data_IF_334268682174
#
_entry.id   IF_334268682174
#
_cell.length_a   1.000
_cell.length_b   1.000
_cell.length_c   1.000
_cell.angle_alpha   90.00
_cell.angle_beta   90.00
_cell.angle_gamma   90.00
#
_symmetry.space_group_name_H-M   'P 1'
#
loop_
_entity.id
_entity.type
_entity.pdbx_description
1 polymer ?
#
# COMPACT_ATOMS: atom_id res chain seq x y z
N UNK A 1 21.55 46.72 70.63
CA UNK A 1 20.41 47.33 69.68
C UNK A 1 20.49 46.82 68.75
N UNK A 2 19.20 46.57 67.96
CA UNK A 2 18.81 45.75 67.21
C UNK A 2 19.66 46.01 65.34
N UNK A 3 19.70 45.06 64.91
CA UNK A 3 20.19 44.72 63.00
C UNK A 3 19.61 45.74 62.22
N UNK A 4 20.55 46.23 61.04
CA UNK A 4 19.83 46.38 60.16
C UNK A 4 21.02 45.80 58.97
N UNK A 5 20.86 44.88 58.38
CA UNK A 5 21.63 44.29 56.96
C UNK A 5 21.02 44.93 56.04
N UNK A 6 21.09 45.33 55.23
CA UNK A 6 20.51 45.51 53.83
C UNK A 6 20.90 44.31 52.87
N UNK A 7 19.80 43.78 52.36
CA UNK A 7 20.11 42.90 51.36
C UNK A 7 20.04 43.33 49.73
N UNK A 8 20.63 42.99 48.88
CA UNK A 8 20.41 43.04 47.63
C UNK A 8 19.27 42.53 47.24
N UNK A 9 18.18 42.90 46.10
CA UNK A 9 17.02 41.57 45.76
C UNK A 9 17.72 41.56 44.37
N UNK A 10 18.07 39.95 44.84
CA UNK A 10 18.82 39.47 43.32
C UNK A 10 16.89 38.55 42.51
N UNK A 11 16.94 39.87 41.89
CA UNK A 11 16.08 39.65 40.97
C UNK A 11 16.18 37.80 39.75
N UNK A 12 15.64 36.77 40.06
CA UNK A 12 15.78 35.73 39.84
C UNK A 12 15.18 35.64 38.19
N UNK A 13 15.56 35.86 37.07
CA UNK A 13 14.58 35.43 36.12
C UNK A 13 14.02 34.41 35.44
N UNK A 14 13.50 33.50 35.72
CA UNK A 14 12.66 32.18 35.86
C UNK A 14 13.31 31.83 34.09
N UNK A 15 13.85 30.74 33.75
CA UNK A 15 13.89 30.41 32.33
C UNK A 15 12.17 30.28 32.21
N UNK A 16 11.82 30.80 31.29
CA UNK A 16 10.24 30.24 30.01
C UNK A 16 10.35 28.59 30.21
N UNK A 17 10.03 28.32 31.18
CA UNK A 17 9.19 27.00 30.90
C UNK A 17 9.24 26.92 29.11
N UNK A 18 10.32 26.12 28.16
CA UNK A 18 10.08 25.31 27.04
C UNK A 18 8.86 24.21 27.35
N UNK A 19 7.82 24.85 26.45
CA UNK A 19 6.78 23.81 26.13
C UNK A 19 7.60 23.01 25.45
N UNK A 20 7.78 21.75 25.50
CA UNK A 20 8.26 20.74 25.02
C UNK A 20 6.88 20.37 24.30
N UNK A 21 6.46 20.47 23.15
CA UNK A 21 5.65 20.36 22.17
C UNK A 21 5.70 18.89 21.82
N UNK A 22 5.89 17.80 23.10
CA UNK A 22 5.64 16.72 22.26
C UNK A 22 4.74 16.18 21.65
N UNK A 23 4.27 16.13 20.49
CA UNK A 23 3.23 15.58 19.69
C UNK A 23 3.78 14.19 19.66
N UNK A 24 3.26 13.56 20.52
CA UNK A 24 3.20 11.80 20.84
C UNK A 24 2.91 11.92 19.50
N UNK A 25 3.58 10.66 18.55
CA UNK A 25 3.37 10.07 17.30
C UNK A 25 2.11 9.40 17.62
N UNK A 26 1.31 8.94 16.43
CA UNK A 26 0.00 8.41 16.67
C UNK A 26 0.14 7.00 16.98
N UNK A 27 -0.10 6.32 17.90
CA UNK A 27 0.20 4.86 17.90
C UNK A 27 -0.10 3.64 16.55
N UNK A 28 1.65 2.90 16.55
CA UNK A 28 1.58 2.45 15.41
C UNK A 28 1.41 0.70 15.71
N UNK A 29 1.40 0.35 14.54
CA UNK A 29 1.59 -1.63 14.11
C UNK A 29 2.55 -1.82 13.19
N UNK A 30 3.67 -2.53 13.64
CA UNK A 30 4.12 -3.30 12.56
C UNK A 30 4.07 -4.30 11.66
N UNK A 31 3.67 -4.15 10.64
CA UNK A 31 3.45 -5.12 9.66
C UNK A 31 4.51 -5.07 8.48
N UNK A 32 4.84 -5.87 8.34
CA UNK A 32 6.17 -7.17 7.43
C UNK A 32 5.24 -7.72 6.01
N UNK A 33 6.55 -7.29 5.44
CA UNK A 33 6.22 -8.52 4.04
C UNK A 33 6.13 -10.07 4.62
N UNK A 34 5.77 -10.69 4.24
CA UNK A 34 6.06 -11.96 3.63
C UNK A 34 6.78 -12.58 3.40
N UNK A 35 6.92 -14.04 2.56
CA UNK A 35 7.99 -14.69 1.55
C UNK A 35 7.11 -14.52 0.37
N UNK A 36 7.99 -13.71 -0.57
CA UNK A 36 6.99 -13.40 -2.00
C UNK A 36 6.79 -14.48 -2.20
N UNK A 37 5.73 -14.78 -2.88
CA UNK A 37 4.93 -16.11 -3.16
C UNK A 37 4.55 -15.71 -4.92
N UNK A 38 3.72 -15.26 -5.95
CA UNK A 38 2.85 -15.14 -7.12
C UNK A 38 3.60 -13.51 -7.61
N UNK A 39 4.01 -13.23 -8.47
CA UNK A 39 4.09 -12.29 -9.55
C UNK A 39 2.85 -11.81 -10.75
N UNK A 40 1.94 -11.56 -10.54
CA UNK A 40 0.63 -10.89 -11.50
C UNK A 40 0.48 -9.89 -11.90
N UNK A 41 0.38 -10.37 -13.55
CA UNK A 41 0.21 -9.11 -14.81
C UNK A 41 -1.16 -8.72 -15.14
N UNK A 42 -1.29 -7.70 -15.04
CA UNK A 42 -2.76 -7.56 -15.15
C UNK A 42 -2.83 -6.55 -16.53
N UNK A 43 -3.42 -6.85 -17.54
CA UNK A 43 -3.70 -6.27 -18.98
C UNK A 43 -5.11 -6.01 -19.20
N UNK A 44 -5.11 -4.88 -18.92
CA UNK A 44 -6.92 -4.16 -19.17
C UNK A 44 -7.48 -4.09 -20.56
N UNK A 45 -8.37 -4.11 -20.44
CA UNK A 45 -9.49 -4.27 -21.89
C UNK A 45 -10.51 -3.35 -21.73
N UNK A 46 -11.24 -3.37 -20.56
CA UNK A 46 -12.10 -2.61 -20.01
C UNK A 46 -11.27 -1.47 -18.61
N UNK A 47 -11.34 -0.58 -18.77
CA UNK A 47 -10.75 -0.09 -17.67
C UNK A 47 -11.88 0.86 -16.89
N UNK A 48 -11.53 1.73 -15.55
CA UNK A 48 -11.57 2.63 -15.05
C UNK A 48 -11.15 4.34 -15.25
N UNK A 49 -12.32 4.43 -15.75
CA UNK A 49 -11.75 6.13 -16.93
C UNK A 49 -11.43 7.15 -16.32
N UNK A 50 -11.43 7.32 -14.83
CA UNK A 50 -10.26 8.34 -14.00
C UNK A 50 -8.99 7.68 -13.61
N UNK A 51 -8.94 6.28 -14.09
CA UNK A 51 -7.67 5.59 -13.94
C UNK A 51 -6.86 4.82 -14.60
N UNK A 52 -6.51 5.53 -15.78
CA UNK A 52 -6.66 4.58 -17.69
C UNK A 52 -5.01 3.96 -17.37
N UNK A 53 -5.00 3.13 -16.81
CA UNK A 53 -3.75 2.20 -16.34
C UNK A 53 -3.93 0.73 -17.23
N UNK A 54 -3.33 0.81 -18.29
CA UNK A 54 -3.56 -0.39 -19.06
C UNK A 54 -2.81 -1.50 -18.68
N UNK A 55 -2.47 -1.27 -17.53
CA UNK A 55 -1.12 -2.36 -17.24
C UNK A 55 -0.73 -2.09 -15.93
N UNK A 56 -1.04 -3.25 -14.77
CA UNK A 56 -0.64 -3.34 -13.39
C UNK A 56 0.19 -4.76 -13.65
N UNK A 57 1.30 -4.84 -12.44
CA UNK A 57 1.95 -5.92 -11.59
C UNK A 57 1.38 -5.65 -9.90
N UNK A 58 1.21 -6.97 -9.38
CA UNK A 58 0.75 -7.08 -7.96
C UNK A 58 1.90 -8.20 -7.25
N UNK A 59 2.27 -7.87 -6.27
CA UNK A 59 3.33 -8.77 -6.05
C UNK A 59 2.82 -9.53 -4.70
N UNK A 60 2.69 -10.26 -4.63
CA UNK A 60 2.06 -11.31 -3.46
C UNK A 60 2.95 -12.00 -2.34
N UNK A 61 2.72 -11.56 -1.36
CA UNK A 61 3.57 -12.45 -0.15
C UNK A 61 2.61 -13.09 1.19
N UNK A 62 2.78 -14.11 1.45
CA UNK A 62 2.58 -15.44 2.21
C UNK A 62 1.23 -15.00 3.43
N UNK A 63 2.06 -13.58 3.98
CA UNK A 63 0.88 -13.24 4.63
C UNK A 63 -0.31 -12.29 5.03
N UNK A 64 -0.40 -12.42 3.69
CA UNK A 64 -1.80 -11.85 2.88
C UNK A 64 -1.33 -10.06 2.50
N UNK A 65 0.44 -9.96 2.21
CA UNK A 65 0.09 -8.42 2.38
C UNK A 65 1.03 -8.42 0.64
N UNK A 66 0.35 -7.25 -0.25
CA UNK A 66 0.63 -7.10 -1.05
C UNK A 66 1.12 -5.68 -1.81
N UNK A 67 1.64 -5.44 -3.15
CA UNK A 67 2.04 -4.70 -3.53
C UNK A 67 1.36 -4.26 -4.85
N UNK A 68 1.05 -3.08 -5.18
CA UNK A 68 0.37 -2.92 -6.81
C UNK A 68 1.40 -1.92 -7.81
N UNK A 69 1.64 -1.94 -8.64
CA UNK A 69 2.27 -1.02 -9.76
C UNK A 69 1.54 -0.66 -10.70
N UNK A 70 1.60 0.36 -11.12
CA UNK A 70 0.90 0.71 -12.66
C UNK A 70 1.74 1.98 -13.42
N UNK A 71 1.34 2.19 -14.38
CA UNK A 71 2.22 3.62 -14.85
C UNK A 71 2.01 4.98 -13.89
N UNK A 72 1.09 5.13 -13.05
CA UNK A 72 0.43 6.23 -12.20
C UNK A 72 0.07 5.98 -10.55
N UNK A 73 0.11 4.27 -11.00
CA UNK A 73 -0.11 3.87 -9.23
C UNK A 73 1.25 3.18 -8.60
N UNK A 74 1.23 3.50 -7.20
CA UNK A 74 2.31 2.22 -6.31
C UNK A 74 1.81 2.49 -4.99
N UNK A 75 1.00 1.61 -4.25
CA UNK A 75 0.12 0.70 -3.36
C UNK A 75 0.83 -0.22 -2.94
N UNK A 76 0.16 -0.26 -1.67
CA UNK A 76 0.41 -1.51 -0.59
C UNK A 76 -0.72 -1.60 -0.06
N UNK A 77 -1.27 -3.29 0.28
CA UNK A 77 -2.47 -3.44 0.90
C UNK A 77 -2.58 -4.91 1.51
N UNK A 78 -3.89 -4.78 1.81
CA UNK A 78 -4.07 -7.16 2.16
C UNK A 78 -4.64 -7.34 1.06
N UNK A 79 -4.62 -8.74 1.75
CA UNK A 79 -5.41 -9.80 0.14
C UNK A 79 -5.93 -10.73 0.62
N UNK A 80 -7.21 -11.13 0.41
CA UNK A 80 -7.58 -12.94 0.84
C UNK A 80 -8.43 -13.12 -0.46
N UNK A 81 -7.74 -14.32 -0.76
CA UNK A 81 -7.94 -15.57 -1.42
C UNK A 81 -9.24 -16.09 -1.58
N UNK A 82 -10.13 -16.45 -1.88
CA UNK A 82 -11.32 -17.71 -2.11
C UNK A 82 -10.78 -18.40 -3.14
N UNK A 83 -10.19 -19.70 -2.83
CA UNK A 83 -9.65 -20.64 -3.56
C UNK A 83 -8.24 -20.30 -3.06
N UNK A 84 -6.85 -20.86 -3.96
CA UNK A 84 -5.62 -20.79 -3.78
C UNK A 84 -5.78 -19.69 -5.54
N UNK A 85 -4.30 -19.15 -5.56
CA UNK A 85 -4.26 -18.30 -6.56
C UNK A 85 -3.33 -19.18 -7.67
N UNK A 86 -3.25 -20.40 -7.54
CA UNK A 86 -3.19 -21.56 -8.59
C UNK A 86 -4.04 -22.43 -8.90
N UNK A 87 -5.20 -22.11 -8.44
CA UNK A 87 -6.61 -23.07 -8.87
C UNK A 87 -7.01 -22.43 -10.21
N UNK A 88 -7.49 -23.02 -10.80
CA UNK A 88 -7.57 -23.40 -12.28
C UNK A 88 -8.74 -21.57 -12.69
N UNK A 89 -9.74 -21.53 -11.69
CA UNK A 89 -10.60 -20.22 -10.92
C UNK A 89 -10.55 -20.09 -9.89
N UNK A 90 -9.98 -18.68 -9.62
CA UNK A 90 -10.06 -18.45 -7.70
C UNK A 90 -10.59 -16.69 -8.05
N UNK A 91 -10.76 -15.99 -6.39
CA UNK A 91 -11.10 -14.74 -6.31
C UNK A 91 -10.23 -14.51 -5.39
N UNK A 92 -10.01 -12.92 -5.81
CA UNK A 92 -8.87 -12.07 -4.93
C UNK A 92 -9.74 -10.65 -4.14
N UNK A 93 -10.53 -10.77 -3.00
CA UNK A 93 -10.70 -9.59 -2.36
C UNK A 93 -8.85 -8.90 -1.66
N UNK A 94 -9.27 -7.68 -2.17
CA UNK A 94 -8.02 -6.49 -2.10
C UNK A 94 -8.53 -5.64 -1.24
N UNK A 95 -8.05 -5.03 -0.78
CA UNK A 95 -8.21 -3.62 0.52
C UNK A 95 -6.69 -2.84 0.12
N UNK A 96 -6.90 -2.20 -0.69
CA UNK A 96 -5.82 -0.99 -0.67
C UNK A 96 -5.90 0.02 0.70
N UNK A 97 -4.46 -0.14 1.11
CA UNK A 97 -4.45 0.70 2.17
C UNK A 97 -4.39 2.33 1.86
N UNK A 98 -4.24 3.13 2.56
CA UNK A 98 -4.57 4.65 2.50
C UNK A 98 -3.31 4.97 1.71
N UNK A 99 -3.47 5.30 0.77
CA UNK A 99 -2.36 6.22 -0.31
C UNK A 99 -2.89 7.53 -1.40
N UNK A 100 -2.34 8.04 -1.72
CA UNK A 100 -2.71 9.36 -2.71
C UNK A 100 -3.67 8.61 -3.78
N UNK A 101 -2.96 7.41 -4.25
CA UNK A 101 -3.67 7.15 -5.15
C UNK A 101 -5.62 6.89 -5.07
N UNK A 102 -5.70 6.93 -3.74
CA UNK A 102 -7.16 6.75 -2.94
C UNK A 102 -7.73 7.90 -2.23
N UNK A 103 -7.10 8.74 -2.32
CA UNK A 103 -7.17 10.16 -1.47
C UNK A 103 -6.98 10.21 -0.05
N UNK A 104 -5.98 9.20 0.23
CA UNK A 104 -5.52 8.88 1.82
C UNK A 104 -6.50 8.16 2.24
N UNK A 105 -7.54 7.18 1.45
CA UNK A 105 -8.72 6.51 1.77
C UNK A 105 -8.07 5.00 1.71
N UNK A 106 -9.16 3.62 2.10
CA UNK A 106 -8.65 2.29 1.51
C UNK A 106 -10.06 2.58 0.03
N UNK A 107 -9.14 1.73 -0.57
CA UNK A 107 -10.19 0.77 -1.82
C UNK A 107 -10.19 -0.19 -1.88
N UNK A 108 -11.34 -0.80 -2.42
CA UNK A 108 -11.73 -2.17 -2.02
C UNK A 108 -11.72 -2.81 -3.55
N UNK A 109 -11.21 -3.99 -4.10
CA UNK A 109 -10.98 -4.40 -5.30
C UNK A 109 -11.45 -5.59 -5.18
N UNK A 110 -12.60 -6.26 -5.57
CA UNK A 110 -12.63 -8.26 -6.22
C UNK A 110 -12.47 -8.43 -7.53
N UNK A 111 -11.84 -9.18 -7.60
CA UNK A 111 -11.11 -9.52 -8.80
C UNK A 111 -11.45 -11.31 -9.16
N UNK A 112 -11.83 -11.65 -10.42
CA UNK A 112 -12.00 -13.11 -10.59
C UNK A 112 -11.05 -13.34 -11.40
N UNK A 113 -10.65 -14.61 -11.78
CA UNK A 113 -9.50 -15.03 -12.45
C UNK A 113 -10.08 -16.53 -13.24
N UNK A 114 -9.94 -16.49 -14.58
CA UNK A 114 -9.45 -18.29 -14.74
C UNK A 114 -8.51 -18.40 -15.68
N UNK A 115 -7.58 -19.21 -15.35
CA UNK A 115 -6.22 -19.37 -16.02
C UNK A 115 -6.37 -20.61 -17.00
N UNK A 116 -7.77 -21.19 -17.97
CA UNK A 116 -7.50 -21.62 -18.36
C UNK A 116 -7.71 -20.59 -19.81
N UNK A 117 -8.51 -19.72 -19.40
CA UNK A 117 -8.35 -18.35 -20.74
C UNK A 117 -7.65 -17.13 -20.31
N UNK A 118 -7.31 -16.97 -19.22
CA UNK A 118 -5.89 -16.10 -19.17
C UNK A 118 -6.98 -14.63 -18.61
N UNK A 119 -8.11 -15.01 -18.43
CA UNK A 119 -8.60 -13.53 -18.42
C UNK A 119 -9.12 -13.32 -16.95
N UNK A 120 -9.24 -11.82 -16.99
CA UNK A 120 -10.16 -11.73 -15.17
C UNK A 120 -11.33 -10.57 -15.33
N UNK A 121 -11.92 -10.62 -14.38
CA UNK A 121 -12.70 -9.71 -14.08
C UNK A 121 -13.03 -8.65 -13.11
N UNK A 122 -13.30 -7.53 -13.31
CA UNK A 122 -12.99 -6.68 -11.83
C UNK A 122 -14.09 -5.78 -11.19
N UNK A 123 -14.34 -5.66 -10.15
CA UNK A 123 -14.90 -4.51 -9.46
C UNK A 123 -14.56 -3.63 -8.25
N UNK A 124 -14.26 -2.69 -8.40
CA UNK A 124 -14.15 -1.76 -7.14
C UNK A 124 -14.86 -1.08 -6.68
N UNK A 125 -14.32 -0.29 -6.02
CA UNK A 125 -15.31 0.64 -5.02
C UNK A 125 -14.20 1.69 -4.07
N UNK A 126 -14.81 2.56 -3.66
CA UNK A 126 -14.17 3.46 -2.65
C UNK A 126 -14.98 4.67 -2.54
N UNK A 127 -14.24 5.41 -1.46
CA UNK A 127 -15.08 6.27 -0.53
C UNK A 127 -16.25 7.35 -1.14
N UNK A 128 -15.41 7.86 -2.67
CA UNK A 128 -15.96 9.33 -3.14
C UNK A 128 -16.59 8.62 -4.63
N UNK A 129 -15.87 7.37 -5.07
CA UNK A 129 -16.85 6.49 -6.04
C UNK A 129 -17.23 4.72 -5.39
N UNK A 130 -18.45 5.11 -4.97
CA UNK A 130 -18.70 3.86 -4.41
C UNK A 130 -19.00 2.31 -5.71
N UNK A 131 -19.46 3.19 -7.35
CA UNK A 131 -20.08 2.77 -8.23
C UNK A 131 -19.21 2.33 -9.45
N UNK A 132 -18.05 2.33 -9.44
CA UNK A 132 -17.04 2.01 -10.70
C UNK A 132 -17.10 0.78 -11.36
N UNK A 133 -17.50 1.47 -12.55
CA UNK A 133 -18.31 0.36 -13.61
C UNK A 133 -17.39 -0.99 -13.68
N UNK A 134 -17.69 -1.91 -13.74
CA UNK A 134 -17.12 -3.22 -14.00
C UNK A 134 -16.09 -3.38 -15.16
N UNK A 135 -14.80 -3.65 -15.06
CA UNK A 135 -13.41 -3.79 -15.64
C UNK A 135 -13.29 -5.25 -15.84
N UNK A 136 -12.54 -5.60 -16.80
CA UNK A 136 -11.97 -6.62 -17.54
C UNK A 136 -10.58 -6.91 -18.27
N UNK A 137 -10.03 -7.68 -18.36
CA UNK A 137 -8.60 -8.16 -19.42
C UNK A 137 -8.25 -9.33 -19.17
N UNK A 138 -6.98 -9.52 -19.62
CA UNK A 138 -5.86 -10.76 -19.53
C UNK A 138 -4.74 -10.50 -18.48
N UNK A 139 -4.91 -11.88 -18.15
CA UNK A 139 -3.52 -11.72 -16.45
C UNK A 139 -2.49 -12.56 -17.56
N UNK A 140 -1.09 -12.79 -16.89
CA UNK A 140 -0.12 -13.66 -16.78
C UNK A 140 -0.17 -13.80 -14.98
N UNK A 141 0.79 -15.41 -14.84
CA UNK A 141 1.48 -15.20 -13.68
C UNK A 141 2.52 -15.74 -13.66
N UNK A 142 3.54 -15.44 -12.48
CA UNK A 142 4.67 -16.24 -12.63
C UNK A 142 5.21 -16.13 -11.02
N UNK A 143 6.37 -16.81 -10.09
CA UNK A 143 6.62 -17.20 -9.19
C UNK A 143 7.53 -15.42 -8.62
N UNK A 144 7.04 -14.72 -7.79
CA UNK A 144 7.65 -13.55 -7.23
C UNK A 144 8.98 -14.31 -6.47
N UNK A 145 9.92 -13.43 -6.82
CA UNK A 145 11.58 -13.53 -5.90
C UNK A 145 11.72 -12.47 -5.26
N UNK A 146 11.08 -11.58 -5.32
CA UNK A 146 11.47 -10.37 -4.50
C UNK A 146 11.03 -9.76 -3.23
N UNK A 147 12.12 -9.93 -2.43
CA UNK A 147 12.03 -10.30 -0.92
C UNK A 147 11.75 -8.37 -0.32
N UNK A 148 11.91 -7.62 -1.01
CA UNK A 148 11.84 -6.52 -0.24
C UNK A 148 10.90 -5.43 -1.75
N UNK A 149 9.85 -5.20 -1.66
CA UNK A 149 9.36 -4.60 -2.61
C UNK A 149 9.35 -3.13 -2.98
N UNK A 150 10.33 -2.52 -1.30
CA UNK A 150 9.87 -1.41 -1.33
C UNK A 150 10.97 -0.36 -2.60
N UNK A 151 12.09 -0.99 -3.34
CA UNK A 151 12.57 -0.93 -4.78
C UNK A 151 11.83 -1.00 -6.20
N UNK A 152 10.82 -1.55 -6.18
CA UNK A 152 10.23 -1.92 -7.27
C UNK A 152 9.41 -1.20 -7.61
N UNK A 153 8.83 -0.52 -8.41
CA UNK A 153 8.54 0.50 -9.74
C UNK A 153 8.25 0.45 -10.35
N UNK A 154 7.22 1.45 -11.57
CA UNK A 154 6.89 0.86 -12.47
C UNK A 154 7.95 0.87 -13.59
N UNK A 155 9.09 1.57 -13.24
CA UNK A 155 10.34 1.89 -14.03
C UNK A 155 11.05 0.91 -13.76
N UNK A 156 11.02 -0.23 -12.71
CA UNK A 156 12.61 -0.84 -12.49
C UNK A 156 11.70 -2.67 -12.62
N UNK A 157 10.16 -2.36 -12.46
CA UNK A 157 9.83 -3.73 -12.64
C UNK A 157 10.10 -5.03 -13.71
N UNK A 158 10.47 -4.04 -14.19
CA UNK A 158 10.84 -5.15 -15.62
C UNK A 158 12.84 -5.67 -15.75
N UNK A 159 13.33 -5.19 -14.81
CA UNK A 159 14.71 -5.40 -14.70
C UNK A 159 15.01 -6.41 -13.88
N UNK A 160 15.81 -7.20 -14.47
CA UNK A 160 16.15 -8.68 -14.43
C UNK A 160 17.12 -8.72 -13.20
N UNK A 161 18.27 -7.23 -13.01
CA UNK A 161 18.70 -7.13 -11.52
C UNK A 161 18.44 -7.12 -10.53
N UNK A 162 16.87 -6.85 -10.05
CA UNK A 162 16.45 -6.89 -8.89
C UNK A 162 16.24 -8.38 -8.26
N UNK A 163 16.29 -9.29 -9.18
CA UNK A 163 16.06 -11.02 -8.52
C UNK A 163 17.13 -11.53 -7.35
N UNK A 164 18.19 -10.51 -7.57
CA UNK A 164 19.39 -11.31 -6.55
C UNK A 164 19.90 -10.14 -5.76
N UNK A 165 19.57 -9.00 -5.03
CA UNK A 165 19.81 -8.59 -4.05
C UNK A 165 18.93 -8.86 -2.72
#
# INVERSE_FOLDING_TARGET
>A
MKKMLLFPTILAMLPAGAEENTTSASPSIAVKFGKPTIEQKLFYEKMYEKKPFPDATLYYYDNGVYKIISPGEEHYGVYVVRGHLTDDEYAVHYISLPSSDWGGKTAHHYLKFNRKTNTFTQQATWEDDPNIAPQNGRFSQRDNTITDPRSITWQTHADPEQKSR
#
